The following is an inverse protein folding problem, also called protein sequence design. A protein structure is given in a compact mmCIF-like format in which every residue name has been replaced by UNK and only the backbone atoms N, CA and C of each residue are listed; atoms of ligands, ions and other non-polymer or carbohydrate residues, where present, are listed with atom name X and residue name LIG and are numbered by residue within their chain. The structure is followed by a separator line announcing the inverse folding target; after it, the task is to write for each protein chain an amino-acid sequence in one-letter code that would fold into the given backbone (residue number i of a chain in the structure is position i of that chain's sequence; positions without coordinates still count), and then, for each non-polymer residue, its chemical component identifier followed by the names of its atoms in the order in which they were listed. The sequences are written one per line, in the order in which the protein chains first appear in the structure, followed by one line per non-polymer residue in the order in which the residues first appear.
data_IF_751801319307
#
_entry.id   IF_751801319307
#
_cell.length_a   1.000
_cell.length_b   1.000
_cell.length_c   1.000
_cell.angle_alpha   90.00
_cell.angle_beta   90.00
_cell.angle_gamma   90.00
#
_symmetry.space_group_name_H-M   'P 1'
#
loop_
_entity.id
_entity.type
_entity.pdbx_description
1 polymer ?
#
# COMPACT_ATOMS: atom_id res chain seq x y z
N UNK A 1 32.34 26.01 -32.81
CA UNK A 1 31.16 25.30 -32.77
C UNK A 1 30.51 24.82 -31.99
N UNK A 2 28.90 25.27 -30.94
CA UNK A 2 28.72 24.02 -30.07
C UNK A 2 28.26 23.05 -29.77
N UNK A 3 28.20 21.96 -28.53
CA UNK A 3 27.34 21.40 -28.35
C UNK A 3 27.71 20.01 -28.42
N UNK A 4 27.88 19.27 -26.82
CA UNK A 4 27.28 18.31 -26.27
C UNK A 4 27.22 17.98 -25.14
N UNK A 5 26.83 19.19 -24.00
CA UNK A 5 26.50 19.04 -22.77
C UNK A 5 25.01 18.49 -22.88
N UNK A 6 24.85 17.93 -23.62
CA UNK A 6 23.52 17.12 -23.64
C UNK A 6 23.37 15.56 -23.60
N UNK A 7 24.12 14.88 -22.71
CA UNK A 7 24.18 13.85 -22.06
C UNK A 7 24.02 14.03 -20.73
N UNK A 8 22.80 15.34 -20.65
CA UNK A 8 22.02 15.01 -19.49
C UNK A 8 21.49 13.70 -19.07
N UNK A 9 22.50 13.14 -17.93
CA UNK A 9 22.18 12.19 -16.70
C UNK A 9 20.65 11.43 -17.13
N UNK A 10 20.55 10.77 -17.84
CA UNK A 10 19.72 9.99 -18.15
C UNK A 10 19.15 8.99 -16.76
N UNK A 11 18.73 9.25 -15.89
CA UNK A 11 17.80 8.52 -14.80
C UNK A 11 18.42 7.15 -14.84
N UNK A 12 19.08 6.75 -14.49
CA UNK A 12 19.48 5.41 -14.55
C UNK A 12 18.15 4.27 -13.77
N UNK A 13 17.81 3.31 -14.92
CA UNK A 13 16.34 2.72 -14.46
C UNK A 13 16.81 2.34 -12.58
N UNK A 14 17.99 2.28 -11.63
CA UNK A 14 18.19 2.46 -11.09
C UNK A 14 17.93 3.32 -9.48
N UNK A 15 17.54 4.74 -10.48
CA UNK A 15 16.96 5.61 -9.92
C UNK A 15 15.73 5.80 -9.43
N UNK A 16 14.66 4.94 -9.76
CA UNK A 16 13.48 5.05 -9.44
C UNK A 16 13.09 4.10 -8.27
N UNK A 17 14.11 3.83 -6.63
CA UNK A 17 14.16 3.39 -5.91
C UNK A 17 13.34 4.58 -5.00
N UNK A 18 11.78 4.99 -4.59
CA UNK A 18 11.20 5.40 -3.94
C UNK A 18 12.04 5.48 -2.24
N UNK A 19 12.46 6.30 -2.08
CA UNK A 19 13.19 6.22 -0.66
C UNK A 19 11.86 5.52 0.26
N UNK A 20 12.56 5.21 1.48
CA UNK A 20 12.14 4.26 2.41
C UNK A 20 11.04 5.16 2.86
N UNK A 21 10.86 6.40 3.48
CA UNK A 21 9.30 7.32 3.74
C UNK A 21 8.53 7.62 2.57
N UNK A 22 9.23 7.61 1.30
CA UNK A 22 8.21 7.64 0.00
C UNK A 22 7.36 6.99 0.05
N UNK A 23 7.89 5.36 0.50
CA UNK A 23 7.24 4.30 0.15
C UNK A 23 6.39 4.08 1.17
N UNK A 24 6.92 4.58 2.65
CA UNK A 24 5.99 4.42 3.68
C UNK A 24 4.62 5.28 3.38
N UNK A 25 4.95 6.31 3.08
CA UNK A 25 3.91 7.33 2.93
C UNK A 25 2.67 7.05 2.03
N UNK A 26 3.99 6.45 0.66
CA UNK A 26 2.39 5.28 -0.17
C UNK A 26 1.90 4.37 0.39
N UNK A 27 2.54 3.77 1.51
CA UNK A 27 1.24 2.84 1.93
C UNK A 27 0.57 3.13 2.63
N UNK A 28 0.22 4.08 3.40
CA UNK A 28 -0.60 5.19 4.46
C UNK A 28 -1.52 5.30 3.60
N UNK A 29 -1.47 5.82 2.10
CA UNK A 29 -2.05 6.51 1.19
C UNK A 29 -3.30 5.20 0.72
N UNK A 30 -2.04 4.10 0.55
CA UNK A 30 -2.50 2.87 -0.26
C UNK A 30 -3.65 2.25 0.47
N UNK A 31 -3.76 1.77 2.23
CA UNK A 31 -4.05 1.73 3.05
C UNK A 31 -5.66 2.60 3.11
N UNK A 32 -5.58 3.71 3.06
CA UNK A 32 -6.67 4.98 3.08
C UNK A 32 -7.86 4.54 1.88
N UNK A 33 -7.17 4.31 0.77
CA UNK A 33 -7.37 4.07 -0.53
C UNK A 33 -8.33 2.97 -0.68
N UNK A 34 -7.55 1.86 0.00
CA UNK A 34 -8.19 0.48 -0.12
C UNK A 34 -9.89 0.31 0.81
N UNK A 35 -9.78 1.21 2.20
CA UNK A 35 -10.58 1.20 3.11
C UNK A 35 -11.58 1.46 2.29
N UNK A 36 -11.48 2.98 1.56
CA UNK A 36 -12.69 3.48 1.10
C UNK A 36 -13.03 3.06 -0.43
N UNK A 37 -12.44 1.69 -1.01
CA UNK A 37 -12.62 0.79 -2.02
C UNK A 37 -13.96 -0.13 -0.91
N UNK A 38 -13.29 -0.42 -0.11
CA UNK A 38 -14.17 -1.41 0.55
C UNK A 38 -15.29 -0.83 0.94
N UNK A 39 -15.05 0.28 1.04
CA UNK A 39 -16.76 1.01 2.11
C UNK A 39 -17.83 1.27 0.80
N UNK A 40 -17.15 1.66 -0.74
CA UNK A 40 -17.52 1.67 -1.77
C UNK A 40 -18.82 0.39 -1.71
N UNK A 41 -17.88 -0.68 -2.23
CA UNK A 41 -18.59 -1.82 -2.41
C UNK A 41 -19.45 -2.12 -1.11
N UNK A 42 -18.79 -2.29 0.47
CA UNK A 42 -20.08 -2.47 1.07
C UNK A 42 -21.09 -1.45 0.75
N UNK A 43 -21.10 -0.49 0.39
CA UNK A 43 -22.62 0.19 0.08
C UNK A 43 -23.25 -0.09 -1.29
N UNK A 44 -22.78 -1.06 -2.21
CA UNK A 44 -23.23 -1.37 -3.20
C UNK A 44 -22.59 -0.56 -4.38
N UNK A 45 -22.06 0.51 -4.05
CA UNK A 45 -21.19 1.39 -5.53
C UNK A 45 -20.40 0.25 -6.28
N UNK A 46 -20.10 -1.06 -6.30
CA UNK A 46 -19.32 -1.73 -6.84
C UNK A 46 -20.02 -3.29 -6.79
N UNK A 47 -20.02 -3.83 -7.72
CA UNK A 47 -20.74 -4.96 -7.49
C UNK A 47 -19.08 -5.95 -7.32
N UNK A 48 -18.12 -5.91 -6.95
CA UNK A 48 -17.07 -6.83 -6.91
C UNK A 48 -16.08 -6.38 -5.48
N UNK A 49 -15.92 -6.46 -4.62
CA UNK A 49 -14.56 -6.35 -3.68
C UNK A 49 -13.18 -5.92 -3.94
N UNK A 50 -12.61 -4.95 -3.64
CA UNK A 50 -11.30 -4.66 -4.13
C UNK A 50 -10.15 -5.75 -4.21
N UNK A 51 -10.05 -6.73 -3.80
CA UNK A 51 -9.24 -8.10 -4.06
C UNK A 51 -8.05 -7.77 -4.61
N UNK A 52 -7.42 -7.66 -5.45
CA UNK A 52 -6.79 -6.89 -5.67
C UNK A 52 -5.53 -5.86 -5.57
N UNK A 53 -5.97 -5.03 -4.86
CA UNK A 53 -5.85 -3.68 -4.57
C UNK A 53 -5.55 -3.89 -3.11
N UNK A 54 -5.56 -5.46 -2.24
CA UNK A 54 -5.56 -5.74 -0.98
C UNK A 54 -4.50 -6.56 -1.22
N UNK A 55 -4.14 -7.56 -2.42
CA UNK A 55 -3.39 -8.37 -2.55
C UNK A 55 -1.58 -7.38 -2.82
N UNK A 56 -2.33 -6.46 -3.40
CA UNK A 56 -0.89 -5.83 -4.04
C UNK A 56 -0.73 -4.90 -2.82
N UNK A 57 -1.44 -4.10 -1.40
CA UNK A 57 -1.18 -3.81 -0.61
C UNK A 57 -0.39 -4.74 0.21
N UNK A 58 -0.68 -5.83 0.73
CA UNK A 58 0.05 -7.16 1.13
C UNK A 58 1.05 -7.71 1.17
N UNK A 59 1.30 -7.59 -0.34
CA UNK A 59 2.56 -8.02 -0.69
C UNK A 59 4.05 -6.70 -0.44
N UNK A 60 2.93 -5.00 -0.56
CA UNK A 60 4.33 -4.22 -0.66
C UNK A 60 4.61 -4.28 1.66
N UNK A 61 3.04 -4.44 2.04
CA UNK A 61 3.60 -4.82 4.04
C UNK A 61 4.95 -5.66 3.76
N UNK A 62 4.61 -6.90 3.21
CA UNK A 62 5.25 -7.84 3.34
C UNK A 62 7.35 -7.61 2.82
N UNK A 63 6.97 -6.85 2.17
CA UNK A 63 8.30 -6.50 1.60
C UNK A 63 9.28 -5.70 2.31
N UNK A 64 8.20 -4.35 3.01
CA UNK A 64 8.87 -3.64 4.08
C UNK A 64 9.01 -4.40 5.50
N UNK A 65 8.16 -5.63 5.88
CA UNK A 65 8.52 -5.93 7.29
C UNK A 65 10.02 -6.35 6.79
N UNK A 66 9.77 -7.12 5.71
CA UNK A 66 11.31 -8.03 5.58
C UNK A 66 13.10 -7.11 5.53
N UNK A 67 12.44 -5.99 5.04
CA UNK A 67 13.51 -4.83 5.09
C UNK A 67 13.71 -4.39 6.32
N UNK A 68 15.16 -5.03 6.57
CA UNK A 68 15.87 -4.78 8.05
C UNK A 68 16.99 -3.25 8.21
N UNK A 69 16.56 -2.64 6.99
CA UNK A 69 17.39 -1.47 7.03
C UNK A 69 16.72 0.06 7.75
N UNK A 70 15.41 -0.38 7.57
CA UNK A 70 14.34 1.00 8.89
C UNK A 70 14.91 1.44 9.69
N UNK A 71 14.64 2.27 10.16
CA UNK A 71 15.35 2.74 11.15
C UNK A 71 14.30 2.89 12.05
N UNK A 72 14.51 3.32 13.41
CA UNK A 72 13.50 2.88 14.48
C UNK A 72 12.35 3.83 14.26
N UNK A 73 12.66 5.37 13.77
CA UNK A 73 11.31 5.94 13.73
C UNK A 73 10.26 5.73 12.52
N UNK A 74 11.14 4.84 11.68
CA UNK A 74 10.33 4.10 10.29
C UNK A 74 9.71 3.28 10.44
N UNK A 75 10.58 2.30 11.22
CA UNK A 75 10.34 0.86 12.02
C UNK A 75 8.62 0.97 13.18
N UNK A 76 8.61 1.86 13.45
CA UNK A 76 7.25 2.14 14.43
C UNK A 76 6.48 3.01 13.85
N UNK A 77 6.49 4.30 12.68
CA UNK A 77 5.57 4.16 11.38
C UNK A 77 4.69 3.16 11.10
N UNK A 78 5.68 2.45 10.27
CA UNK A 78 5.06 1.47 9.29
C UNK A 78 4.63 0.64 10.08
N UNK A 79 4.46 -0.44 11.51
CA UNK A 79 3.94 -1.07 12.57
C UNK A 79 2.89 -0.26 12.91
N UNK A 80 2.62 0.92 13.12
CA UNK A 80 1.33 1.42 12.83
C UNK A 80 0.80 1.15 11.52
N UNK A 81 1.05 1.67 11.15
CA UNK A 81 0.29 1.61 9.56
C UNK A 81 -0.18 -0.11 9.62
N UNK A 82 0.79 -0.94 9.87
CA UNK A 82 0.47 -2.27 9.94
C UNK A 82 -0.97 -2.77 10.69
N UNK A 83 -1.05 -2.36 11.88
CA UNK A 83 -1.97 -1.97 13.02
C UNK A 83 -3.27 -1.68 12.70
N UNK A 84 -3.28 -0.62 11.76
CA UNK A 84 -4.23 0.13 11.19
C UNK A 84 -5.38 -0.93 10.37
N UNK A 85 -4.55 -1.49 9.59
CA UNK A 85 -4.73 -2.50 8.00
C UNK A 85 -4.94 -3.52 8.86
N UNK A 86 -4.70 -3.69 9.91
CA UNK A 86 -5.09 -5.24 10.55
C UNK A 86 -6.96 -4.86 10.79
N UNK A 87 -6.85 -4.20 11.28
CA UNK A 87 -8.01 -3.58 12.40
C UNK A 87 -9.17 -3.53 10.81
N UNK A 88 -8.64 -3.03 10.04
CA UNK A 88 -9.56 -2.77 8.68
C UNK A 88 -10.20 -4.27 8.30
N UNK A 89 -8.62 -5.08 7.82
CA UNK A 89 -9.35 -6.38 7.65
C UNK A 89 -9.87 -7.38 8.20
N UNK A 90 -10.18 -6.82 9.67
CA UNK A 90 -10.98 -7.58 10.77
C UNK A 90 -12.33 -6.88 10.41
N UNK A 91 -12.38 -5.70 10.27
CA UNK A 91 -13.97 -5.26 10.21
C UNK A 91 -14.58 -5.47 8.89
N UNK A 92 -13.63 -5.73 7.94
CA UNK A 92 -14.14 -6.10 6.76
C UNK A 92 -14.36 -7.95 6.47
N UNK A 93 -13.60 -8.40 7.15
CA UNK A 93 -13.94 -9.81 7.32
C UNK A 93 -15.38 -9.67 8.22
N UNK A 94 -15.20 -9.12 9.54
CA UNK A 94 -16.86 -9.38 9.74
C UNK A 94 -18.01 -8.79 9.15
N UNK A 95 -17.47 -7.59 8.26
CA UNK A 95 -18.93 -7.35 7.99
C UNK A 95 -19.28 -8.19 6.35
N UNK A 96 -18.60 -9.49 5.82
CA UNK A 96 -18.92 -9.62 4.88
C UNK A 96 -19.44 -11.22 5.25
N UNK A 97 -18.78 -12.01 6.78
CA UNK A 97 -19.86 -12.58 7.20
C UNK A 97 -21.34 -12.28 7.68
N UNK A 98 -21.36 -10.82 7.88
CA UNK A 98 -22.94 -10.23 8.30
C UNK A 98 -23.65 -10.38 6.78
N UNK A 99 -22.82 -10.69 5.80
CA UNK A 99 -23.74 -10.48 4.13
C UNK A 99 -24.02 -12.06 3.89
N UNK A 100 -23.38 -13.17 4.86
CA UNK A 100 -23.57 -14.30 4.31
C UNK A 100 -22.26 -14.58 2.76
N UNK A 101 -21.49 -13.60 3.21
CA UNK A 101 -19.97 -13.73 1.81
C UNK A 101 -19.04 -14.37 2.43
N UNK A 102 -18.48 -14.87 1.51
CA UNK A 102 -16.92 -15.70 2.27
C UNK A 102 -16.05 -14.27 1.97
N UNK A 103 -14.92 -13.76 2.77
CA UNK A 103 -13.83 -13.19 2.65
C UNK A 103 -12.48 -13.81 1.80
N UNK A 104 -12.73 -14.56 0.51
CA UNK A 104 -11.87 -15.32 0.21
C UNK A 104 -11.14 -14.30 -0.80
#
# INVERSE_FOLDING_TARGET
MASSDLYKKLPSRRESELSIEQTIAKLEEDIRRLKIEFDIYFNGGVKRPPLEARARLESQIKRLADNRKLTFAQRYQFNTLVSRYTAYRELWRRTFRSRGEDFT
#
